data_IF_745510235464
#
_entry.id   IF_745510235464
#
_cell.length_a   1.000
_cell.length_b   1.000
_cell.length_c   1.000
_cell.angle_alpha   90.00
_cell.angle_beta   90.00
_cell.angle_gamma   90.00
#
_symmetry.space_group_name_H-M   'P 1'
#
loop_
_entity.id
_entity.type
_entity.pdbx_description
1 polymer ?
#
# COMPACT_ATOMS: atom_id res chain seq x y z
N UNK A 1 8.53 -7.72 17.36
CA UNK A 1 6.86 -8.11 17.31
C UNK A 1 6.47 -9.53 17.16
N UNK A 2 5.50 -9.84 17.96
CA UNK A 2 4.69 -11.21 17.84
C UNK A 2 3.50 -10.99 17.05
N UNK A 3 3.23 -12.03 16.45
CA UNK A 3 1.90 -11.99 15.15
C UNK A 3 0.56 -12.57 16.41
N UNK A 4 -0.44 -11.52 16.14
CA UNK A 4 -1.67 -11.42 16.86
C UNK A 4 -2.10 -10.95 18.10
N UNK A 5 -0.76 -9.92 18.18
CA UNK A 5 -1.21 -8.86 19.37
C UNK A 5 -1.74 -7.65 18.68
N UNK A 6 -2.86 -7.27 19.31
CA UNK A 6 -3.77 -6.02 18.66
C UNK A 6 -3.23 -4.92 18.26
N UNK A 7 -2.40 -4.21 19.25
CA UNK A 7 -1.29 -2.90 18.76
C UNK A 7 -0.58 -3.59 17.99
N UNK A 8 0.21 -4.34 17.77
CA UNK A 8 0.97 -4.87 17.07
C UNK A 8 1.44 -3.80 15.76
N UNK A 9 0.36 -3.68 14.87
CA UNK A 9 0.45 -2.99 13.81
C UNK A 9 0.60 -1.59 13.88
N UNK A 10 0.13 -1.46 14.41
CA UNK A 10 -0.08 0.39 15.34
C UNK A 10 1.50 0.84 15.95
N UNK A 11 1.76 -0.27 16.87
CA UNK A 11 3.45 0.57 17.21
C UNK A 11 4.18 -0.15 16.17
N UNK A 12 4.20 -0.51 15.07
CA UNK A 12 5.32 -0.83 14.31
C UNK A 12 5.00 0.30 13.39
N UNK A 13 3.86 0.86 12.86
CA UNK A 13 3.82 1.79 11.79
C UNK A 13 4.26 3.45 12.43
N UNK A 14 4.24 3.17 14.03
CA UNK A 14 4.79 4.12 14.55
C UNK A 14 5.81 4.52 14.53
N UNK A 15 6.71 3.16 14.77
CA UNK A 15 8.16 3.29 14.80
C UNK A 15 8.73 3.43 13.51
N UNK A 16 7.90 2.51 12.15
CA UNK A 16 8.47 3.15 10.72
C UNK A 16 8.06 4.63 10.50
N UNK A 17 7.34 5.26 10.73
CA UNK A 17 6.95 6.98 11.18
C UNK A 17 7.68 7.54 11.31
N UNK A 18 8.90 7.21 12.41
CA UNK A 18 9.76 7.78 13.82
C UNK A 18 11.23 7.52 12.85
N UNK A 19 12.02 6.53 12.22
CA UNK A 19 12.63 6.13 11.36
C UNK A 19 12.80 6.74 10.34
N UNK A 20 11.89 7.14 9.34
CA UNK A 20 11.50 7.48 8.17
C UNK A 20 10.94 8.34 7.66
N UNK A 21 10.66 9.14 9.02
CA UNK A 21 9.94 11.01 9.38
C UNK A 21 10.73 11.74 8.11
N UNK A 22 11.78 12.15 7.77
CA UNK A 22 12.18 12.64 7.33
C UNK A 22 12.19 12.34 5.82
N UNK A 23 12.06 11.20 5.28
CA UNK A 23 11.74 11.08 4.07
C UNK A 23 10.24 11.39 3.49
N UNK A 24 9.50 10.91 4.34
CA UNK A 24 8.18 11.00 4.61
C UNK A 24 7.81 12.60 4.43
N UNK A 25 8.10 13.44 5.00
CA UNK A 25 8.67 14.71 5.07
C UNK A 25 8.95 15.64 3.81
N UNK A 26 9.81 14.91 3.10
CA UNK A 26 10.55 15.35 2.07
C UNK A 26 9.54 14.92 0.83
N UNK A 27 8.70 13.84 1.13
CA UNK A 27 7.26 13.51 0.28
C UNK A 27 7.96 12.77 -1.60
N UNK A 28 8.73 11.82 -1.33
CA UNK A 28 9.18 10.43 -1.99
C UNK A 28 9.01 9.57 -1.46
N UNK A 29 8.55 9.11 -0.48
CA UNK A 29 8.18 7.93 0.36
C UNK A 29 7.17 7.93 1.05
N UNK A 30 6.72 6.77 0.72
CA UNK A 30 5.25 6.64 1.63
C UNK A 30 5.28 4.80 2.32
N UNK A 31 4.90 5.15 3.77
CA UNK A 31 4.92 3.64 4.44
C UNK A 31 3.84 3.10 5.22
N UNK A 32 3.38 2.05 5.30
CA UNK A 32 2.33 1.54 5.34
C UNK A 32 2.40 -0.06 6.33
N UNK A 33 2.91 0.07 7.70
CA UNK A 33 3.14 -0.95 8.38
C UNK A 33 4.30 -1.87 7.89
N UNK A 34 4.82 -2.90 7.29
CA UNK A 34 5.94 -3.31 6.71
C UNK A 34 6.17 -3.28 4.85
N UNK A 35 5.02 -2.37 4.31
CA UNK A 35 5.12 -1.81 3.16
C UNK A 35 5.56 -0.56 3.08
N UNK A 36 6.47 -0.27 2.12
CA UNK A 36 7.52 0.92 1.93
C UNK A 36 7.76 1.23 0.26
N UNK A 37 6.65 2.60 -0.02
CA UNK A 37 6.83 2.91 -1.58
C UNK A 37 7.61 4.21 -1.65
N UNK A 38 8.82 3.94 -2.58
CA UNK A 38 9.48 5.45 -3.01
C UNK A 38 9.50 5.60 -4.69
N UNK A 39 9.46 6.66 -4.62
CA UNK A 39 8.39 7.27 -5.88
C UNK A 39 9.46 8.56 -6.34
N UNK A 40 10.19 8.31 -7.54
CA UNK A 40 10.77 9.99 -8.09
C UNK A 40 10.61 9.73 -9.73
N UNK A 41 11.08 10.28 -10.22
CA UNK A 41 10.99 10.97 -11.73
C UNK A 41 12.30 10.46 -12.38
N UNK A 42 13.50 10.85 -11.66
CA UNK A 42 14.34 10.19 -12.23
C UNK A 42 15.21 9.10 -11.99
N UNK A 43 15.35 8.28 -12.38
CA UNK A 43 16.64 7.00 -12.02
C UNK A 43 17.50 7.11 -11.06
N UNK A 44 18.27 8.09 -11.64
CA UNK A 44 19.34 8.43 -10.32
C UNK A 44 19.36 8.95 -9.12
N UNK A 45 18.24 9.54 -9.27
CA UNK A 45 17.53 10.44 -8.14
C UNK A 45 16.61 8.73 -7.11
N UNK A 46 16.36 7.96 -8.12
CA UNK A 46 15.80 6.96 -7.42
C UNK A 46 16.41 6.00 -6.89
N UNK A 47 17.79 5.44 -7.19
CA UNK A 47 18.57 4.82 -6.70
C UNK A 47 19.27 5.37 -5.59
N UNK A 48 19.67 6.88 -5.42
CA UNK A 48 19.96 7.29 -4.41
C UNK A 48 18.79 6.77 -3.37
N UNK A 49 17.55 7.41 -3.34
CA UNK A 49 16.46 7.70 -2.41
C UNK A 49 16.30 5.94 -2.23
N UNK A 50 16.60 5.01 -2.45
CA UNK A 50 16.35 3.43 -2.15
C UNK A 50 17.64 3.17 -1.24
N UNK A 51 18.73 3.68 -1.93
CA UNK A 51 20.11 3.40 -1.13
C UNK A 51 19.88 3.81 0.37
N UNK A 52 19.04 5.13 0.46
CA UNK A 52 18.97 5.85 2.03
C UNK A 52 18.08 4.99 2.64
N UNK A 53 17.16 4.68 2.14
CA UNK A 53 15.96 3.59 2.47
C UNK A 53 16.92 2.20 3.51
N UNK A 54 17.74 1.57 2.05
CA UNK A 54 18.09 0.64 2.91
C UNK A 54 19.38 0.60 4.03
N UNK A 55 19.71 1.98 3.54
CA UNK A 55 20.49 2.14 4.50
C UNK A 55 20.26 2.63 5.98
N UNK A 56 19.03 3.09 5.85
CA UNK A 56 18.18 3.54 7.17
C UNK A 56 17.32 2.17 7.93
N UNK A 57 16.98 1.43 7.31
CA UNK A 57 16.84 -0.01 7.34
C UNK A 57 17.49 -1.13 8.13
N UNK A 58 18.94 -0.99 7.39
CA UNK A 58 20.34 -1.54 8.33
C UNK A 58 20.36 -1.36 9.49
N UNK A 59 20.29 0.13 9.95
CA UNK A 59 21.08 0.88 11.08
C UNK A 59 19.75 1.02 12.12
N UNK A 60 18.22 0.38 11.85
CA UNK A 60 17.49 -0.31 12.68
C UNK A 60 17.09 -1.63 12.78
N UNK A 61 17.91 -2.45 12.34
CA UNK A 61 17.98 -3.91 12.19
C UNK A 61 16.62 -4.46 11.51
N UNK A 62 16.25 -3.74 10.07
CA UNK A 62 14.96 -4.20 9.59
C UNK A 62 15.46 -4.47 8.68
N UNK A 63 14.69 -6.02 8.24
CA UNK A 63 15.43 -6.43 7.27
C UNK A 63 14.47 -6.97 5.80
N UNK A 64 14.28 -6.66 4.49
CA UNK A 64 13.58 -6.74 3.29
C UNK A 64 13.21 -8.14 2.86
N UNK A 65 12.65 -9.04 2.59
CA UNK A 65 12.49 -10.29 2.28
C UNK A 65 12.91 -10.11 0.64
N UNK A 66 13.91 -10.09 -0.04
CA UNK A 66 14.06 -9.95 -1.47
C UNK A 66 12.84 -10.34 -2.19
N UNK A 67 12.29 -11.24 -2.18
CA UNK A 67 11.31 -12.43 -3.01
C UNK A 67 10.22 -11.54 -2.87
N UNK A 68 10.24 -10.40 -2.32
CA UNK A 68 9.02 -9.32 -2.19
C UNK A 68 9.08 -8.36 -2.67
N UNK A 69 10.41 -7.89 -3.14
CA UNK A 69 10.55 -6.52 -3.48
C UNK A 69 10.50 -6.05 -4.61
N UNK A 70 10.50 -4.87 -5.14
CA UNK A 70 10.13 -4.57 -6.46
C UNK A 70 11.03 -3.36 -6.93
N UNK A 71 12.01 -3.50 -7.48
CA UNK A 71 13.38 -2.30 -7.52
C UNK A 71 13.03 -1.64 -9.15
N UNK A 72 13.14 -0.42 -9.35
CA UNK A 72 13.50 -0.02 -10.44
C UNK A 72 12.15 0.10 -11.71
N UNK A 73 11.08 -0.34 -10.83
CA UNK A 73 9.98 -0.52 -11.56
C UNK A 73 9.25 0.29 -12.08
N UNK A 74 8.21 0.70 -13.01
CA UNK A 74 7.22 1.75 -13.73
C UNK A 74 5.86 1.45 -13.30
N UNK A 75 5.82 0.00 -12.90
CA UNK A 75 4.21 -0.27 -12.41
C UNK A 75 4.46 -1.57 -11.18
N UNK A 76 3.84 -1.04 -9.82
CA UNK A 76 4.04 -2.39 -8.63
C UNK A 76 2.50 -1.67 -8.33
N UNK A 77 2.23 -3.03 -7.51
CA UNK A 77 1.37 -3.17 -6.39
C UNK A 77 1.61 -2.71 -5.32
N UNK A 78 0.69 -1.52 -4.93
CA UNK A 78 1.09 -0.97 -3.21
C UNK A 78 -0.30 -1.17 -2.82
N UNK A 79 -0.66 -1.35 -1.56
CA UNK A 79 -2.06 -1.88 -0.67
C UNK A 79 -3.29 -1.85 -1.53
N UNK A 80 -3.38 -2.90 -2.45
CA UNK A 80 -3.89 -3.16 -3.26
C UNK A 80 -4.75 -2.07 -4.49
N UNK A 81 -3.86 -1.18 -4.52
CA UNK A 81 -3.72 -0.61 -6.00
C UNK A 81 -2.42 -0.12 -6.56
N UNK A 82 -2.77 -0.03 -8.10
CA UNK A 82 -1.69 0.04 -9.17
C UNK A 82 -0.98 0.99 -8.96
N UNK A 83 -0.15 1.32 -9.03
CA UNK A 83 0.94 2.48 -8.80
C UNK A 83 1.49 2.56 -10.33
N UNK A 84 1.70 3.75 -11.50
CA UNK A 84 1.76 3.55 -12.56
C UNK A 84 1.85 5.47 -12.81
N UNK A 85 2.59 6.06 -13.20
CA UNK A 85 3.02 7.42 -13.78
C UNK A 85 1.69 8.37 -14.20
N UNK A 86 1.60 8.92 -13.32
CA UNK A 86 0.81 10.16 -12.97
C UNK A 86 -0.82 9.07 -12.83
N UNK A 87 -0.54 8.02 -12.39
CA UNK A 87 -2.13 7.52 -12.26
C UNK A 87 -2.20 6.29 -11.47
N UNK A 88 -3.19 6.18 -10.23
CA UNK A 88 -3.05 5.45 -9.53
C UNK A 88 -4.80 4.38 -9.79
N UNK A 89 -4.44 3.16 -10.56
CA UNK A 89 -5.37 2.31 -10.73
C UNK A 89 -5.96 0.99 -9.55
N UNK A 90 -7.13 0.74 -9.93
CA UNK A 90 -8.03 -0.70 -8.93
C UNK A 90 -6.99 -1.74 -9.58
N UNK A 91 -6.86 -2.51 -8.50
CA UNK A 91 -5.81 -4.13 -9.02
C UNK A 91 -6.91 -4.74 -9.70
N UNK A 92 -6.05 -5.22 -10.36
CA UNK A 92 -7.05 -6.51 -12.14
C UNK A 92 -7.50 -7.52 -11.29
N UNK A 93 -6.71 -8.16 -10.19
CA UNK A 93 -6.73 -9.49 -9.69
C UNK A 93 -8.24 -9.08 -8.60
N UNK A 94 -8.41 -7.87 -8.16
CA UNK A 94 -9.39 -7.44 -7.05
C UNK A 94 -10.56 -7.27 -7.91
N UNK A 95 -10.83 -6.75 -8.97
CA UNK A 95 -11.63 -6.48 -9.89
C UNK A 95 -12.36 -7.62 -10.48
N UNK A 96 -11.66 -8.47 -10.69
CA UNK A 96 -11.90 -9.43 -11.35
C UNK A 96 -12.81 -10.86 -9.95
N UNK A 97 -12.28 -10.59 -8.99
CA UNK A 97 -12.93 -11.40 -8.10
C UNK A 97 -14.68 -10.25 -7.60
N UNK A 98 -14.22 -9.15 -7.77
CA UNK A 98 -16.31 -8.57 -7.85
C UNK A 98 -16.71 -9.19 -8.88
N UNK A 99 -16.19 -9.31 -10.63
CA UNK A 99 -16.95 -9.29 -11.31
C UNK A 99 -17.41 -10.65 -11.54
N UNK A 100 -16.93 -11.99 -10.85
CA UNK A 100 -17.64 -12.82 -10.51
C UNK A 100 -17.94 -13.11 -9.06
N UNK A 101 -18.62 -12.11 -8.28
CA UNK A 101 -19.37 -12.24 -6.88
C UNK A 101 -21.14 -12.11 -7.41
N UNK A 102 -21.05 -13.20 -6.68
CA UNK A 102 -22.26 -13.52 -6.36
C UNK A 102 -23.18 -12.55 -5.58
N UNK A 103 -24.16 -12.17 -6.29
CA UNK A 103 -25.39 -10.80 -5.45
C UNK A 103 -25.47 -11.86 -4.49
N UNK A 104 -25.13 -11.30 -3.09
CA UNK A 104 -25.56 -11.15 -1.96
C UNK A 104 -27.15 -11.29 -1.25
N UNK A 105 -27.20 -12.76 -0.83
CA UNK A 105 -28.47 -13.00 -0.68
C UNK A 105 -29.12 -12.70 1.07
N UNK A 106 -27.74 -12.13 1.82
CA UNK A 106 -28.03 -12.05 3.41
C UNK A 106 -27.32 -10.14 3.52
N UNK A 107 -28.11 -10.05 4.86
CA UNK A 107 -27.28 -8.65 5.26
C UNK A 107 -25.81 -8.95 5.42
N UNK A 108 -25.31 -9.97 5.73
CA UNK A 108 -23.59 -10.04 6.12
C UNK A 108 -23.32 -9.83 4.95
N UNK A 109 -23.79 -10.62 3.64
CA UNK A 109 -23.12 -10.96 2.42
C UNK A 109 -23.27 -9.26 1.58
N UNK A 110 -24.37 -8.16 2.01
CA UNK A 110 -24.28 -7.01 1.68
C UNK A 110 -23.23 -6.26 2.59
N UNK A 111 -23.28 -5.85 3.70
CA UNK A 111 -21.91 -5.55 4.38
C UNK A 111 -20.95 -6.01 4.16
N UNK A 112 -20.58 -6.93 3.63
CA UNK A 112 -19.24 -7.40 3.03
C UNK A 112 -18.93 -7.04 1.85
N UNK A 113 -20.18 -7.08 1.12
CA UNK A 113 -19.28 -5.91 -0.53
C UNK A 113 -19.64 -4.82 -0.07
N UNK A 114 -20.34 -4.36 0.10
CA UNK A 114 -20.07 -2.82 0.53
C UNK A 114 -19.06 -2.39 1.48
N UNK A 115 -18.33 -2.92 2.57
CA UNK A 115 -16.82 -3.00 3.08
C UNK A 115 -15.93 -3.01 2.05
N UNK A 116 -16.07 -3.83 0.94
CA UNK A 116 -15.12 -4.06 -0.35
C UNK A 116 -15.20 -2.68 -0.55
N UNK A 117 -16.23 -2.52 -1.75
CA UNK A 117 -16.86 -1.45 -2.46
C UNK A 117 -16.50 0.06 -1.72
N UNK A 118 -16.60 0.06 -0.80
CA UNK A 118 -15.81 1.12 0.06
C UNK A 118 -14.81 1.80 0.25
N UNK A 119 -13.79 0.90 -0.50
CA UNK A 119 -12.18 0.68 -0.33
C UNK A 119 -11.86 1.23 -2.04
N UNK A 120 -12.43 1.03 -2.90
CA UNK A 120 -12.10 2.08 -3.67
C UNK A 120 -13.11 2.36 -4.62
N UNK A 121 -14.31 3.37 -3.68
CA UNK A 121 -15.01 4.39 -3.53
C UNK A 121 -14.41 5.40 -4.41
N UNK A 122 -13.32 5.93 -4.50
CA UNK A 122 -12.64 7.30 -5.43
C UNK A 122 -12.94 6.83 -6.81
N UNK A 123 -13.33 5.66 -7.31
CA UNK A 123 -12.75 4.75 -8.51
C UNK A 123 -14.21 5.37 -9.10
N UNK A 124 -15.54 4.74 -8.38
CA UNK A 124 -16.40 4.54 -8.16
C UNK A 124 -17.59 6.13 -7.96
N UNK A 125 -17.80 6.77 -9.40
CA UNK A 125 -18.47 7.90 -9.87
C UNK A 125 -19.86 8.13 -8.83
N UNK A 126 -19.92 9.14 -7.74
CA UNK A 126 -21.61 8.98 -7.12
C UNK A 126 -21.67 8.12 -6.16
N UNK A 127 -20.38 7.22 -5.70
CA UNK A 127 -20.71 6.00 -4.63
C UNK A 127 -21.74 6.26 -3.51
N UNK A 128 -21.93 7.47 -2.70
CA UNK A 128 -22.88 7.79 -1.95
C UNK A 128 -24.34 7.83 -2.06
N UNK A 129 -25.06 7.83 -3.84
CA UNK A 129 -26.49 8.05 -4.15
C UNK A 129 -26.21 5.94 -4.71
N UNK A 130 -25.35 4.98 -4.92
CA UNK A 130 -25.53 4.13 -5.51
C UNK A 130 -25.11 2.63 -4.30
N UNK A 131 -24.91 3.61 -2.95
CA UNK A 131 -24.71 2.65 -2.16
C UNK A 131 -25.86 2.54 -0.98
#
# INVERSE_FOLDING_TARGET
>A
MFFGLTNSPATFQAFMNDILKDFIDEGWCVVYMDDILIFSDEINIHRLCTRHILERLRENDLYLKPEKCEFEVTKTLFLGMVITPGHILMDETKLAGIKDWEAPKTIKGVRSFLGFANFYRKFIGKYAELA
#
